data_IF_677658512543
#
_entry.id   IF_677658512543
#
_cell.length_a   1.000
_cell.length_b   1.000
_cell.length_c   1.000
_cell.angle_alpha   90.00
_cell.angle_beta   90.00
_cell.angle_gamma   90.00
#
_symmetry.space_group_name_H-M   'P 1'
#
loop_
_entity.id
_entity.type
_entity.pdbx_description
1 polymer ?
#
# COMPACT_ATOMS: atom_id res chain seq x y z
N UNK A 1 -54.53 -14.66 -26.04
CA UNK A 1 -54.11 -15.93 -24.86
C UNK A 1 -52.76 -16.57 -25.00
N UNK A 2 -51.64 -16.26 -24.64
CA UNK A 2 -50.76 -16.51 -24.61
C UNK A 2 -49.75 -16.58 -23.80
N UNK A 3 -49.68 -17.93 -22.74
CA UNK A 3 -49.06 -18.29 -21.72
C UNK A 3 -47.48 -18.78 -21.58
N UNK A 4 -47.16 -17.87 -21.22
CA UNK A 4 -45.48 -17.58 -20.90
C UNK A 4 -45.48 -18.84 -19.90
N UNK A 5 -44.81 -19.65 -20.22
CA UNK A 5 -43.76 -21.03 -19.35
C UNK A 5 -43.21 -19.70 -18.54
N UNK A 6 -42.75 -20.25 -17.25
CA UNK A 6 -41.90 -19.85 -16.38
C UNK A 6 -40.58 -20.77 -16.71
N UNK A 7 -39.43 -20.82 -17.12
CA UNK A 7 -37.94 -21.34 -17.22
C UNK A 7 -37.94 -21.47 -15.20
N UNK A 8 -37.50 -23.10 -14.87
CA UNK A 8 -37.19 -23.55 -13.79
C UNK A 8 -35.80 -23.01 -13.04
N UNK A 9 -36.06 -22.07 -12.48
CA UNK A 9 -34.71 -21.54 -11.47
C UNK A 9 -33.97 -23.00 -10.89
N UNK A 10 -32.66 -23.55 -11.19
CA UNK A 10 -32.09 -24.45 -10.91
C UNK A 10 -31.58 -24.07 -9.27
N UNK A 11 -32.58 -25.24 -8.46
CA UNK A 11 -32.04 -25.33 -7.58
C UNK A 11 -30.98 -25.81 -6.75
N UNK A 12 -29.97 -24.80 -6.03
CA UNK A 12 -29.61 -25.42 -4.82
C UNK A 12 -28.13 -26.66 -4.61
N UNK A 13 -27.39 -25.29 -5.48
CA UNK A 13 -25.80 -26.26 -5.14
C UNK A 13 -25.30 -25.32 -3.99
N UNK A 14 -25.29 -26.17 -3.10
CA UNK A 14 -24.33 -25.86 -1.36
C UNK A 14 -23.49 -24.59 -2.08
N UNK A 15 -23.27 -24.11 -1.33
CA UNK A 15 -22.29 -22.96 -1.92
C UNK A 15 -21.29 -22.86 -0.50
N UNK A 16 -20.25 -24.03 -0.83
CA UNK A 16 -19.65 -24.13 0.33
C UNK A 16 -18.32 -23.28 0.39
N UNK A 17 -18.03 -22.10 -0.39
CA UNK A 17 -17.49 -21.06 -0.01
C UNK A 17 -17.59 -20.30 1.24
N UNK A 18 -18.53 -20.21 1.81
CA UNK A 18 -18.97 -20.05 2.68
C UNK A 18 -18.47 -20.48 4.12
N UNK A 19 -18.01 -22.16 3.98
CA UNK A 19 -17.54 -22.70 4.75
C UNK A 19 -15.91 -23.13 4.84
N UNK A 20 -15.23 -21.79 4.14
CA UNK A 20 -13.97 -22.22 4.35
C UNK A 20 -13.61 -20.68 4.76
N UNK A 21 -12.08 -20.74 5.33
CA UNK A 21 -11.37 -19.77 6.29
C UNK A 21 -10.69 -18.94 5.32
N UNK A 22 -11.38 -18.62 4.15
CA UNK A 22 -10.57 -18.07 2.69
C UNK A 22 -10.01 -16.18 3.61
N UNK A 23 -8.76 -16.38 3.39
CA UNK A 23 -8.20 -14.49 3.49
C UNK A 23 -8.79 -13.33 2.90
N UNK A 24 -9.31 -12.86 3.82
CA UNK A 24 -9.65 -11.61 3.67
C UNK A 24 -8.94 -10.06 3.88
N UNK A 25 -8.97 -9.55 2.71
CA UNK A 25 -7.97 -7.65 3.14
C UNK A 25 -8.48 -6.79 2.45
N UNK A 26 -8.38 -5.56 3.03
CA UNK A 26 -8.70 -4.78 1.84
C UNK A 26 -7.55 -4.16 1.30
N UNK A 27 -6.60 -4.61 1.56
CA UNK A 27 -5.09 -4.93 0.85
C UNK A 27 -4.77 -5.14 -0.25
N UNK A 28 -4.73 -3.80 -1.33
CA UNK A 28 -5.28 -4.11 -2.96
C UNK A 28 -3.50 -4.59 -3.37
N UNK A 29 -4.06 -5.97 -4.52
CA UNK A 29 -2.75 -6.57 -5.06
C UNK A 29 -2.06 -5.84 -6.18
N UNK A 30 -2.38 -4.57 -6.60
CA UNK A 30 -2.34 -3.63 -7.13
C UNK A 30 -1.26 -2.54 -6.02
N UNK A 31 0.18 -2.03 -6.17
CA UNK A 31 0.90 -1.11 -5.45
C UNK A 31 0.01 0.72 -5.50
N UNK A 32 -0.61 1.02 -6.71
CA UNK A 32 -0.93 2.21 -7.31
C UNK A 32 0.52 3.32 -6.58
N UNK A 33 1.59 3.03 -6.90
CA UNK A 33 2.40 3.57 -5.90
C UNK A 33 2.40 5.40 -7.01
N UNK A 34 2.62 5.55 -8.06
CA UNK A 34 2.16 6.78 -8.60
C UNK A 34 1.41 8.07 -7.48
N UNK A 35 0.44 7.53 -7.08
CA UNK A 35 -0.25 7.92 -6.40
C UNK A 35 -0.35 8.04 -4.57
N UNK A 36 -0.12 6.71 -4.55
CA UNK A 36 0.42 6.82 -3.13
C UNK A 36 1.88 7.24 -2.41
N UNK A 37 2.52 7.37 -3.04
CA UNK A 37 3.83 7.69 -2.52
C UNK A 37 4.18 9.35 -2.14
N UNK A 38 3.47 10.15 -3.02
CA UNK A 38 3.34 11.22 -2.73
C UNK A 38 2.51 11.71 -1.09
N UNK A 39 1.48 10.66 -0.99
CA UNK A 39 0.38 10.75 0.17
C UNK A 39 1.32 10.24 1.43
N UNK A 40 2.37 8.94 1.17
CA UNK A 40 3.40 8.82 2.73
C UNK A 40 4.21 9.78 2.48
N UNK A 41 4.78 10.57 1.73
CA UNK A 41 5.80 11.36 2.40
C UNK A 41 5.45 12.93 3.00
N UNK A 42 4.36 12.96 2.62
CA UNK A 42 2.98 14.08 3.18
C UNK A 42 2.78 13.57 4.32
N UNK A 43 2.48 12.79 4.71
CA UNK A 43 2.00 12.06 6.32
C UNK A 43 3.53 12.20 7.23
N UNK A 44 4.30 11.94 6.73
CA UNK A 44 5.66 11.37 7.37
C UNK A 44 6.07 12.61 7.52
N UNK A 45 5.87 13.88 6.80
CA UNK A 45 6.61 15.15 6.86
C UNK A 45 5.70 15.85 8.15
N UNK A 46 4.54 15.93 7.95
CA UNK A 46 3.37 16.19 9.04
C UNK A 46 3.28 15.77 10.23
N UNK A 47 3.82 14.45 10.37
CA UNK A 47 4.07 13.78 11.32
C UNK A 47 5.19 13.33 12.12
N UNK A 48 6.40 14.65 11.63
CA UNK A 48 7.61 14.32 12.15
C UNK A 48 8.64 13.19 12.06
N UNK A 49 7.94 12.00 11.27
CA UNK A 49 8.60 10.95 11.57
C UNK A 49 10.45 10.80 11.87
N UNK A 50 10.50 11.61 11.20
CA UNK A 50 12.70 11.55 11.17
C UNK A 50 12.83 12.20 12.39
N UNK A 51 12.32 12.76 12.97
CA UNK A 51 12.76 13.43 14.46
C UNK A 51 11.89 12.67 15.53
N UNK A 52 10.85 11.15 15.11
CA UNK A 52 10.43 10.59 16.15
C UNK A 52 11.47 9.73 15.84
N UNK A 53 12.03 9.34 15.00
CA UNK A 53 13.28 8.27 14.77
C UNK A 53 14.59 8.72 15.45
N UNK A 54 14.72 9.91 15.33
CA UNK A 54 16.00 10.46 16.19
C UNK A 54 15.80 10.26 17.97
N UNK A 55 14.37 10.95 17.85
CA UNK A 55 14.31 10.62 19.57
C UNK A 55 14.43 9.16 20.13
N UNK A 56 14.09 8.15 19.10
CA UNK A 56 13.99 6.67 19.65
C UNK A 56 15.16 6.23 19.87
N UNK A 57 16.37 6.55 19.12
CA UNK A 57 16.95 5.99 19.13
C UNK A 57 18.57 6.91 19.88
N UNK A 58 17.96 7.75 20.79
CA UNK A 58 18.75 8.13 21.92
C UNK A 58 19.64 7.58 22.74
N UNK A 59 21.26 7.55 22.72
CA UNK A 59 22.15 6.89 23.36
C UNK A 59 22.48 5.72 22.94
N UNK A 60 21.96 5.16 21.69
CA UNK A 60 22.09 3.97 21.04
C UNK A 60 23.69 4.30 19.99
N UNK A 61 24.51 3.08 19.74
CA UNK A 61 25.78 2.95 19.00
C UNK A 61 25.55 4.20 17.78
N UNK A 62 26.26 4.92 17.84
CA UNK A 62 26.40 6.28 16.27
C UNK A 62 26.47 5.49 15.28
N UNK A 63 26.19 5.64 14.40
CA UNK A 63 26.29 5.34 13.14
C UNK A 63 26.03 6.74 12.30
N UNK A 64 27.03 6.73 11.47
CA UNK A 64 27.28 7.83 10.32
C UNK A 64 27.50 7.34 9.04
N UNK A 65 26.53 7.80 7.73
CA UNK A 65 26.56 7.83 6.74
C UNK A 65 26.77 9.23 6.10
N UNK A 66 28.21 9.14 5.32
CA UNK A 66 28.48 10.44 4.54
C UNK A 66 28.09 10.54 3.54
N UNK A 67 26.86 11.33 3.03
CA UNK A 67 26.44 11.42 1.64
C UNK A 67 27.38 12.26 0.53
N UNK A 68 27.66 12.04 -0.35
CA UNK A 68 28.34 12.77 -1.06
C UNK A 68 27.58 14.16 -1.31
N UNK A 69 28.22 15.76 -1.39
CA UNK A 69 27.47 16.74 -2.08
C UNK A 69 27.25 16.65 -3.46
N UNK A 70 25.58 16.51 -3.99
CA UNK A 70 25.71 16.30 -5.27
C UNK A 70 26.15 17.88 -6.02
N UNK A 71 26.25 17.53 -7.57
CA UNK A 71 26.65 18.97 -7.77
C UNK A 71 25.63 19.65 -8.26
N UNK A 72 25.16 20.64 -8.32
CA UNK A 72 24.29 21.52 -8.06
C UNK A 72 23.57 21.96 -9.67
N UNK A 73 23.99 21.21 -10.52
CA UNK A 73 23.82 22.09 -12.20
C UNK A 73 23.17 21.43 -13.25
N UNK A 74 22.14 20.56 -12.60
CA UNK A 74 21.27 20.04 -13.38
C UNK A 74 19.85 19.23 -12.81
N UNK A 75 19.29 18.59 -13.99
CA UNK A 75 18.27 17.70 -12.79
C UNK A 75 18.89 16.17 -12.55
N UNK A 76 18.24 15.66 -11.75
CA UNK A 76 18.68 14.37 -11.06
C UNK A 76 18.37 13.44 -12.18
N UNK A 77 19.09 12.72 -12.42
CA UNK A 77 19.64 11.13 -13.86
C UNK A 77 19.55 9.96 -12.52
N UNK A 78 18.78 8.73 -13.11
CA UNK A 78 19.25 7.86 -12.65
C UNK A 78 20.36 7.21 -11.29
N UNK A 79 21.52 7.72 -12.03
CA UNK A 79 22.58 7.73 -10.84
C UNK A 79 22.86 8.67 -9.72
N UNK A 80 22.03 9.46 -9.34
CA UNK A 80 21.67 10.38 -8.30
C UNK A 80 20.56 9.81 -7.18
#
# INVERSE_FOLDING_TARGET
>A
MTTQTPAADSTGKTDYRSTLNLPDTPFPMRGDLPKREPAWVKDWNEGGLYKKLRDARAGAPLFVLHDGPPYANGKLHIGH
#
